data_IF_208294324843
#
_entry.id   IF_208294324843
#
_cell.length_a   1.000
_cell.length_b   1.000
_cell.length_c   1.000
_cell.angle_alpha   90.00
_cell.angle_beta   90.00
_cell.angle_gamma   90.00
#
_symmetry.space_group_name_H-M   'P 1'
#
loop_
_entity.id
_entity.type
_entity.pdbx_description
1 polymer ?
#
# COMPACT_ATOMS: atom_id res chain seq x y z
N UNK A 1 13.69 -12.14 -14.71
CA UNK A 1 13.21 -12.71 -13.14
C UNK A 1 12.16 -11.53 -12.79
N UNK A 2 11.34 -12.30 -12.49
CA UNK A 2 9.79 -11.81 -12.22
C UNK A 2 9.85 -11.72 -10.86
N UNK A 3 10.08 -10.82 -9.95
CA UNK A 3 10.07 -9.91 -9.10
C UNK A 3 9.04 -10.27 -8.27
N UNK A 4 9.27 -10.78 -7.21
CA UNK A 4 7.98 -11.47 -5.92
C UNK A 4 7.04 -10.30 -6.17
N UNK A 5 5.57 -10.82 -6.58
CA UNK A 5 4.65 -9.69 -6.36
C UNK A 5 4.76 -8.90 -4.66
N UNK A 6 5.11 -7.51 -4.55
CA UNK A 6 5.32 -7.06 -3.47
C UNK A 6 3.88 -6.54 -3.11
N UNK A 7 3.48 -7.01 -2.02
CA UNK A 7 2.26 -6.10 -1.26
C UNK A 7 2.93 -5.38 -0.58
N UNK A 8 1.90 -3.82 -0.40
CA UNK A 8 1.96 -2.43 0.68
C UNK A 8 1.16 -2.17 1.46
N UNK A 9 0.83 -2.03 2.96
CA UNK A 9 -0.03 -1.86 3.43
C UNK A 9 -0.25 0.17 3.80
N UNK A 10 -1.29 0.48 4.42
CA UNK A 10 -1.34 1.84 4.28
C UNK A 10 -0.21 2.34 5.39
N UNK A 11 0.13 1.39 5.90
CA UNK A 11 1.54 2.52 6.76
C UNK A 11 2.28 2.54 5.48
N UNK A 12 3.05 1.26 4.94
CA UNK A 12 3.64 2.14 4.15
C UNK A 12 3.99 3.08 2.81
N UNK A 13 2.15 3.35 2.14
CA UNK A 13 2.25 3.85 1.63
C UNK A 13 1.81 5.22 2.15
N UNK A 14 1.96 5.44 3.13
CA UNK A 14 1.74 6.59 4.39
C UNK A 14 2.85 7.35 4.32
N UNK A 15 3.97 6.27 4.58
CA UNK A 15 5.65 6.67 4.98
C UNK A 15 5.72 7.26 3.11
N UNK A 16 5.83 6.55 2.43
CA UNK A 16 6.42 7.18 0.73
C UNK A 16 5.60 8.77 0.18
N UNK A 17 4.62 8.78 1.11
CA UNK A 17 3.41 10.08 0.67
C UNK A 17 3.49 11.29 1.72
N UNK A 18 4.84 10.80 2.27
CA UNK A 18 4.58 11.82 3.90
C UNK A 18 3.49 12.28 4.33
N UNK A 19 2.35 11.28 4.53
CA UNK A 19 1.29 11.16 5.19
C UNK A 19 1.11 10.52 6.29
N UNK A 20 -0.51 10.16 6.96
CA UNK A 20 -0.48 9.78 8.30
C UNK A 20 -1.02 9.10 8.10
N UNK A 21 -1.03 7.70 8.51
CA UNK A 21 -2.21 6.26 7.83
C UNK A 21 -3.20 6.59 7.96
N UNK A 22 -4.10 7.32 8.50
CA UNK A 22 -5.10 7.65 8.41
C UNK A 22 -5.63 8.46 7.44
N UNK A 23 -4.86 9.44 6.75
CA UNK A 23 -5.19 10.34 5.46
C UNK A 23 -5.12 9.51 4.44
N UNK A 24 -4.42 8.90 4.43
CA UNK A 24 -4.21 7.48 3.58
C UNK A 24 -5.05 6.32 3.51
N UNK A 25 -5.36 6.23 4.52
CA UNK A 25 -6.92 5.07 4.61
C UNK A 25 -8.24 5.98 4.45
N UNK A 26 -8.26 7.31 4.87
CA UNK A 26 -9.25 7.89 4.29
C UNK A 26 -9.63 8.23 2.93
N UNK A 27 -8.20 8.50 2.28
CA UNK A 27 -8.37 8.81 0.51
C UNK A 27 -8.60 7.03 -0.08
N UNK A 28 -8.05 6.39 0.41
CA UNK A 28 -8.74 4.96 -0.09
C UNK A 28 -9.61 4.48 -0.15
N UNK A 29 -10.60 4.92 0.59
CA UNK A 29 -12.08 4.75 0.98
C UNK A 29 -12.85 6.14 0.10
N UNK A 30 -12.84 7.33 -0.05
CA UNK A 30 -12.95 7.98 -0.64
C UNK A 30 -12.78 8.33 -2.04
N UNK A 31 -11.87 7.94 -2.67
CA UNK A 31 -11.45 7.99 -3.73
C UNK A 31 -11.91 6.86 -4.60
N UNK A 32 -12.48 7.09 -6.32
CA UNK A 32 -13.41 6.23 -6.70
C UNK A 32 -12.50 5.37 -7.39
N UNK A 33 -11.22 6.10 -7.73
CA UNK A 33 -10.17 5.17 -8.52
C UNK A 33 -9.26 4.33 -7.82
N UNK A 34 -9.31 4.37 -6.54
CA UNK A 34 -8.68 3.78 -5.35
C UNK A 34 -8.39 1.95 -5.56
N UNK A 35 -7.66 1.76 -5.40
CA UNK A 35 -7.67 0.23 -5.68
C UNK A 35 -8.54 -0.33 -4.93
N UNK A 36 -8.61 -1.74 -5.47
CA UNK A 36 -8.92 -3.03 -4.28
C UNK A 36 -7.96 -3.51 -3.18
N UNK A 37 -8.33 -3.16 -1.76
CA UNK A 37 -7.27 -4.24 -1.22
C UNK A 37 -6.76 -5.94 -1.59
N UNK A 38 -6.32 -6.17 -2.17
CA UNK A 38 -6.02 -7.41 -2.86
C UNK A 38 -6.12 -8.61 -1.71
N UNK A 39 -5.14 -7.95 -0.51
CA UNK A 39 -5.65 -9.03 0.67
C UNK A 39 -6.10 -8.35 1.65
N UNK A 40 -6.55 -9.05 2.84
CA UNK A 40 -6.43 -8.49 4.48
C UNK A 40 -5.40 -9.70 5.12
N UNK A 41 -4.60 -9.29 5.72
CA UNK A 41 -3.34 -10.08 6.60
C UNK A 41 -3.39 -9.85 7.71
N UNK A 42 -3.35 -10.70 8.73
CA UNK A 42 -3.00 -10.84 10.27
C UNK A 42 -4.72 -10.45 10.82
N UNK A 43 -5.31 -10.95 10.25
CA UNK A 43 -7.23 -11.29 11.06
C UNK A 43 -6.87 -11.70 11.65
N UNK A 44 -7.75 -11.36 13.17
CA UNK A 44 -8.04 -12.26 14.42
C UNK A 44 -9.62 -12.51 14.66
N UNK A 45 -10.24 -12.85 15.94
CA UNK A 45 -11.15 -13.13 15.84
C UNK A 45 -11.54 -11.25 16.84
N UNK A 46 -10.98 -10.87 16.91
CA UNK A 46 -11.17 -9.24 17.76
C UNK A 46 -10.94 -8.17 17.24
N UNK A 47 -10.22 -8.38 15.45
CA UNK A 47 -9.50 -7.64 14.76
C UNK A 47 -10.11 -8.25 13.61
N UNK A 48 -10.57 -6.78 12.65
CA UNK A 48 -10.69 -7.26 10.96
C UNK A 48 -9.41 -7.59 10.19
N UNK A 49 -8.10 -7.20 10.67
CA UNK A 49 -7.17 -7.48 10.24
C UNK A 49 -5.87 -5.94 9.18
N UNK A 50 -5.55 -6.30 8.70
CA UNK A 50 -4.97 -4.90 7.97
C UNK A 50 -5.11 -5.62 6.09
N UNK A 51 -5.67 -4.11 5.75
CA UNK A 51 -5.56 -4.32 3.98
C UNK A 51 -4.78 -4.11 3.72
N UNK A 52 -3.92 -4.97 2.60
CA UNK A 52 -2.83 -5.03 1.85
C UNK A 52 -3.14 -4.77 0.13
N UNK A 53 -2.20 -3.85 -0.45
CA UNK A 53 -2.50 -3.67 -1.88
C UNK A 53 -1.07 -4.25 -2.55
N UNK A 54 -1.59 -4.81 -4.56
CA UNK A 54 -0.64 -4.59 -4.62
C UNK A 54 0.32 -3.43 -4.73
N UNK A 55 1.59 -3.74 -4.96
CA UNK A 55 2.24 -2.11 -4.81
C UNK A 55 2.14 -1.28 -6.89
N UNK A 56 2.53 -2.61 -7.32
CA UNK A 56 1.87 -1.73 -8.92
C UNK A 56 0.33 -1.04 -8.88
N UNK A 57 -0.96 -1.74 -8.23
CA UNK A 57 -2.17 -0.98 -8.31
C UNK A 57 -1.87 0.71 -7.34
N UNK A 58 -1.07 0.30 -6.82
CA UNK A 58 -1.09 2.17 -5.77
C UNK A 58 -0.47 2.87 -6.52
N UNK A 59 1.35 2.32 -7.47
CA UNK A 59 1.72 3.39 -8.27
C UNK A 59 0.72 3.54 -9.50
N UNK A 60 0.30 2.74 -9.90
CA UNK A 60 -0.76 3.38 -11.08
C UNK A 60 -1.47 4.39 -10.45
N UNK A 61 -2.48 3.97 -9.13
CA UNK A 61 -3.09 4.74 -8.60
C UNK A 61 -2.84 6.25 -8.36
N UNK A 62 -1.75 6.52 -8.02
CA UNK A 62 -0.55 7.48 -7.47
C UNK A 62 -0.10 8.28 -8.68
N UNK A 63 -0.59 7.92 -10.08
CA UNK A 63 -0.44 8.46 -11.40
C UNK A 63 0.84 7.86 -11.87
N UNK A 64 1.38 7.02 -12.00
CA UNK A 64 2.44 6.36 -12.43
C UNK A 64 3.80 5.62 -11.10
N UNK A 65 4.63 4.65 -11.52
CA UNK A 65 6.15 4.46 -11.54
C UNK A 65 6.51 5.12 -11.08
N UNK A 66 7.28 5.72 -9.95
CA UNK A 66 8.19 5.99 -9.16
C UNK A 66 8.58 5.09 -8.55
N UNK A 67 9.69 4.49 -9.25
CA UNK A 67 9.98 2.95 -8.41
C UNK A 67 10.67 3.15 -7.15
N UNK A 68 11.67 4.62 -6.98
CA UNK A 68 11.93 4.57 -6.10
C UNK A 68 11.66 5.46 -4.90
N UNK A 69 10.13 5.64 -4.91
CA UNK A 69 9.56 6.22 -3.58
C UNK A 69 9.38 5.21 -2.76
N UNK A 70 9.89 3.93 -3.49
CA UNK A 70 9.63 2.68 -2.12
C UNK A 70 10.95 1.89 -1.86
N UNK A 71 11.89 2.60 -2.21
CA UNK A 71 13.30 2.32 -2.00
C UNK A 71 13.36 2.94 -0.10
N UNK A 72 12.83 3.77 0.04
CA UNK A 72 12.91 4.62 1.56
C UNK A 72 12.09 3.54 2.32
N UNK A 73 11.62 2.48 2.28
CA UNK A 73 11.16 1.95 2.98
C UNK A 73 12.06 0.63 3.68
N UNK A 74 12.43 0.60 5.44
CA UNK A 74 13.36 -0.14 5.69
C UNK A 74 12.32 -1.91 6.32
N UNK A 75 13.42 -2.69 5.24
CA UNK A 75 13.05 -3.68 4.89
C UNK A 75 12.64 -4.06 3.80
N UNK A 76 12.53 -3.29 2.21
CA UNK A 76 12.46 -3.96 1.30
C UNK A 76 13.80 -4.40 0.57
N UNK A 77 14.60 -5.33 1.00
CA UNK A 77 16.02 -6.02 0.04
C UNK A 77 15.84 -6.05 -1.56
N UNK A 78 17.18 -5.25 -2.10
CA UNK A 78 16.81 -5.42 -3.42
C UNK A 78 16.81 -7.16 -4.36
#
# INVERSE_FOLDING_TARGET
MDEPPVFVGSSDIAVVLGLTRQAVDRRLRIDPVAPAPAATVNRTRAWGGTRVWWRADIDRWLGGADPDRWTSLPGQAP
#
